data_IF_260319130294
#
_entry.id   IF_260319130294
#
_cell.length_a   1.000
_cell.length_b   1.000
_cell.length_c   1.000
_cell.angle_alpha   90.00
_cell.angle_beta   90.00
_cell.angle_gamma   90.00
#
_symmetry.space_group_name_H-M   'P 1'
#
loop_
_entity.id
_entity.type
_entity.pdbx_description
1 polymer ?
#
# COMPACT_ATOMS: atom_id res chain seq x y z
N UNK A 1 -11.04 -4.42 0.15
CA UNK A 1 -10.36 -2.74 1.10
C UNK A 1 -9.49 -3.31 1.69
N UNK A 2 -10.07 -4.06 3.09
CA UNK A 2 -9.35 -4.55 4.00
C UNK A 2 -7.87 -5.90 3.49
N UNK A 3 -8.55 -6.56 2.24
CA UNK A 3 -7.29 -7.95 2.40
C UNK A 3 -5.62 -6.71 1.86
N UNK A 4 -5.50 -5.38 0.94
CA UNK A 4 -5.33 -4.67 0.12
C UNK A 4 -4.12 -4.11 1.25
N UNK A 5 -5.37 -3.44 2.63
CA UNK A 5 -4.61 -3.36 3.58
C UNK A 5 -3.36 -3.71 4.40
N UNK A 6 -4.45 -4.83 4.76
CA UNK A 6 -3.43 -5.85 5.35
C UNK A 6 -2.17 -6.44 4.90
N UNK A 7 -2.22 -6.68 3.36
CA UNK A 7 -1.04 -7.18 2.90
C UNK A 7 0.39 -6.12 2.94
N UNK A 8 0.05 -4.59 2.39
CA UNK A 8 0.68 -3.85 3.05
C UNK A 8 1.18 -3.50 3.91
N UNK A 9 0.57 -3.61 4.91
CA UNK A 9 0.92 -3.53 6.22
C UNK A 9 1.81 -4.62 6.65
N UNK A 10 1.30 -5.97 6.31
CA UNK A 10 2.44 -7.33 6.02
C UNK A 10 3.96 -7.00 5.16
N UNK A 11 4.20 -6.49 4.09
CA UNK A 11 5.08 -5.81 3.87
C UNK A 11 5.77 -4.93 4.39
N UNK A 12 5.16 -4.05 4.86
CA UNK A 12 5.88 -2.75 5.49
C UNK A 12 6.41 -3.18 6.84
N UNK A 13 5.98 -4.16 7.64
CA UNK A 13 6.29 -5.00 8.78
C UNK A 13 7.84 -4.89 8.68
N UNK A 14 7.50 -6.19 7.58
CA UNK A 14 9.03 -7.24 6.86
C UNK A 14 10.17 -6.20 6.22
N UNK A 15 9.80 -5.42 5.96
CA UNK A 15 10.48 -4.31 5.50
C UNK A 15 11.31 -3.24 6.67
N UNK A 16 10.79 -3.38 7.39
CA UNK A 16 11.17 -2.63 8.62
C UNK A 16 11.60 -3.45 9.65
N UNK A 17 11.51 -4.47 9.18
CA UNK A 17 12.07 -5.50 10.82
C UNK A 17 10.75 -5.43 11.98
N UNK A 18 9.47 -5.11 11.51
CA UNK A 18 8.87 -4.78 12.95
C UNK A 18 7.44 -5.41 12.80
N UNK A 19 6.58 -5.82 14.00
CA UNK A 19 5.51 -6.49 14.39
C UNK A 19 4.43 -5.61 13.73
N UNK A 20 3.79 -5.97 12.81
CA UNK A 20 2.91 -5.89 11.76
C UNK A 20 1.42 -5.37 12.55
N UNK A 21 1.13 -6.11 14.06
CA UNK A 21 0.16 -5.37 14.92
C UNK A 21 0.61 -4.38 15.46
N UNK A 22 2.05 -4.07 15.81
CA UNK A 22 2.29 -2.98 16.12
C UNK A 22 2.31 -1.41 15.30
N UNK A 23 2.41 -1.83 13.75
CA UNK A 23 2.31 -0.47 12.63
C UNK A 23 0.71 -0.74 12.32
N UNK A 24 -0.17 -1.69 12.66
CA UNK A 24 -1.50 -1.52 12.75
C UNK A 24 -1.77 -0.47 14.16
N UNK A 25 -1.35 -0.77 14.83
CA UNK A 25 -1.93 0.23 16.37
C UNK A 25 -1.60 1.45 16.10
N UNK A 26 -0.34 1.40 15.47
CA UNK A 26 0.19 2.93 15.27
C UNK A 26 -0.80 3.66 13.77
N UNK A 27 -1.27 2.83 12.63
CA UNK A 27 -2.21 3.29 11.60
C UNK A 27 -3.58 3.69 12.83
N UNK A 28 -4.49 3.15 13.50
CA UNK A 28 -5.03 3.73 13.98
C UNK A 28 -5.00 4.47 15.49
N UNK A 29 -3.94 4.74 15.82
CA UNK A 29 -3.57 6.41 16.64
C UNK A 29 -3.10 7.19 15.48
N UNK A 30 -3.01 7.23 14.75
CA UNK A 30 -2.56 8.30 13.62
C UNK A 30 -3.72 8.85 12.81
N UNK A 31 -4.70 7.97 12.91
CA UNK A 31 -5.98 8.28 12.13
C UNK A 31 -5.81 8.24 10.68
N UNK A 32 -5.65 7.15 10.16
CA UNK A 32 -5.23 6.96 8.83
C UNK A 32 -3.98 7.18 8.34
N UNK A 33 -2.87 8.29 8.66
CA UNK A 33 -1.96 8.70 8.14
C UNK A 33 -0.52 7.70 8.47
N UNK A 34 -0.04 6.87 7.75
CA UNK A 34 1.10 6.06 8.40
C UNK A 34 2.21 7.22 7.75
N UNK A 35 3.36 7.64 7.90
CA UNK A 35 4.24 8.70 7.75
C UNK A 35 5.29 7.28 6.72
N UNK A 36 4.64 6.62 5.89
CA UNK A 36 5.57 5.51 4.72
C UNK A 36 6.81 6.55 4.55
N UNK A 37 7.96 5.93 4.04
CA UNK A 37 8.77 6.87 2.99
C UNK A 37 8.72 5.96 1.98
N UNK A 38 9.02 7.14 1.04
CA UNK A 38 8.97 6.76 -0.60
C UNK A 38 9.51 6.23 -0.84
N UNK A 39 10.58 5.47 -0.41
CA UNK A 39 11.63 4.48 -0.81
C UNK A 39 10.44 3.15 -0.67
N UNK A 40 10.19 2.91 0.37
CA UNK A 40 9.37 1.85 0.90
C UNK A 40 7.87 1.63 0.35
N UNK A 41 7.48 2.64 -0.36
CA UNK A 41 6.27 2.37 -1.28
C UNK A 41 6.22 2.09 -2.45
N UNK A 42 7.40 2.46 -2.82
CA UNK A 42 7.92 1.87 -4.43
C UNK A 42 8.14 0.52 -4.23
N UNK A 43 9.02 0.19 -2.75
CA UNK A 43 9.08 -1.33 -3.06
C UNK A 43 8.08 -2.52 -3.01
N UNK A 44 7.19 -1.68 -1.68
CA UNK A 44 5.39 -2.07 -1.68
C UNK A 44 5.03 -2.15 -3.00
N UNK A 45 5.16 -1.34 -3.96
CA UNK A 45 4.06 -1.51 -5.10
C UNK A 45 5.00 -2.51 -6.16
N UNK A 46 6.12 -2.45 -6.11
CA UNK A 46 6.89 -3.35 -7.02
C UNK A 46 6.72 -5.03 -6.77
N UNK A 47 6.80 -5.21 -5.22
CA UNK A 47 6.37 -6.67 -4.78
C UNK A 47 4.18 -6.56 -5.48
N UNK A 48 3.79 -5.95 -5.30
CA UNK A 48 2.29 -5.99 -5.77
C UNK A 48 2.21 -6.31 -6.74
N UNK A 49 2.84 -5.47 -7.88
CA UNK A 49 2.96 -5.30 -9.56
C UNK A 49 3.22 -6.69 -9.85
N UNK A 50 4.21 -7.41 -9.18
CA UNK A 50 4.76 -8.71 -9.38
C UNK A 50 3.93 -9.77 -8.88
N UNK A 51 3.43 -9.73 -7.94
CA UNK A 51 2.70 -10.31 -7.11
C UNK A 51 1.32 -10.32 -7.90
N UNK A 52 0.67 -9.61 -8.36
CA UNK A 52 -0.85 -9.56 -8.88
C UNK A 52 -0.67 -9.47 -10.79
N UNK A 53 0.59 -9.14 -10.88
CA UNK A 53 0.81 -9.03 -12.37
C UNK A 53 0.02 -7.45 -13.34
N UNK A 54 -0.04 -6.63 -11.90
CA UNK A 54 -0.33 -5.05 -12.60
C UNK A 54 0.52 -4.51 -12.72
N UNK A 55 0.11 -3.19 -13.73
CA UNK A 55 1.22 -1.86 -13.83
C UNK A 55 0.44 -1.15 -13.19
N UNK A 56 1.17 -0.37 -12.16
CA UNK A 56 0.59 1.24 -12.06
C UNK A 56 0.89 2.32 -12.61
N UNK A 57 0.43 3.21 -12.85
CA UNK A 57 1.01 4.18 -14.14
C UNK A 57 1.93 5.31 -12.88
N UNK A 58 3.04 5.75 -13.33
CA UNK A 58 3.72 6.81 -12.03
C UNK A 58 2.89 7.93 -11.64
N UNK A 59 1.93 8.50 -13.02
CA UNK A 59 0.94 9.74 -12.79
C UNK A 59 -0.09 9.38 -12.17
N UNK A 60 -0.30 7.77 -11.79
CA UNK A 60 -1.05 7.65 -10.87
C UNK A 60 -1.16 7.61 -9.36
N UNK A 61 0.47 7.27 -9.52
CA UNK A 61 1.30 7.27 -8.29
C UNK A 61 1.54 8.73 -7.83
N UNK A 62 1.88 9.71 -8.49
CA UNK A 62 2.32 10.91 -8.07
C UNK A 62 1.25 11.73 -7.64
N UNK A 63 -0.32 11.60 -8.15
CA UNK A 63 -1.24 12.60 -7.56
C UNK A 63 -1.90 11.99 -6.66
N UNK A 64 -1.70 10.76 -5.89
CA UNK A 64 -1.94 10.01 -4.78
C UNK A 64 -1.32 10.07 -3.59
N UNK A 65 -0.02 10.38 -4.07
CA UNK A 65 1.50 9.61 -2.80
C UNK A 65 1.00 11.12 -1.77
N UNK A 66 -0.11 11.82 -1.07
CA UNK A 66 -0.07 12.60 -0.46
C UNK A 66 -0.60 11.89 1.49
N UNK A 67 0.52 10.93 1.38
CA UNK A 67 0.80 10.42 2.76
C UNK A 67 -0.55 9.66 3.92
N UNK A 68 -1.47 8.90 3.21
CA UNK A 68 -2.38 7.85 3.77
C UNK A 68 -2.32 6.22 3.27
N UNK A 69 -1.85 5.56 4.09
CA UNK A 69 -1.68 3.78 3.69
C UNK A 69 -3.04 3.63 2.95
N UNK A 70 -4.03 3.82 3.05
CA UNK A 70 -5.82 3.82 2.79
C UNK A 70 -5.61 3.88 1.45
N UNK A 71 -5.00 5.34 1.11
CA UNK A 71 -4.83 6.45 -0.60
C UNK A 71 -4.65 5.31 -1.23
N UNK A 72 -3.34 4.61 -1.19
CA UNK A 72 -2.16 3.94 -1.42
C UNK A 72 -2.82 2.46 -1.96
N UNK A 73 -3.61 1.74 -0.88
CA UNK A 73 -4.35 0.75 -0.80
C UNK A 73 -5.58 0.56 -1.82
N UNK A 74 -6.56 1.85 -1.53
CA UNK A 74 -7.27 2.14 -2.74
C UNK A 74 -6.78 2.07 -3.93
N UNK A 75 -5.60 3.00 -4.30
CA UNK A 75 -5.35 2.42 -5.71
C UNK A 75 -4.72 1.79 -6.28
N UNK A 76 -4.01 0.90 -5.64
CA UNK A 76 -3.48 -0.68 -6.18
C UNK A 76 -4.70 -1.67 -6.39
N UNK A 77 -5.58 -1.45 -5.03
CA UNK A 77 -7.11 -2.18 -5.57
C UNK A 77 -7.91 -1.72 -6.76
N UNK A 78 -8.03 -0.38 -6.77
CA UNK A 78 -8.69 0.05 -8.07
C UNK A 78 -7.67 -0.58 -9.41
N UNK A 79 -6.62 -0.73 -9.56
CA UNK A 79 -5.60 -1.03 -10.35
C UNK A 79 -5.93 -2.93 -10.72
N UNK A 80 -5.73 -3.70 -9.70
CA UNK A 80 -6.14 -4.94 -9.99
C UNK A 80 -7.52 -5.32 -10.37
N UNK A 81 -8.66 -4.52 -9.62
CA UNK A 81 -9.82 -4.44 -10.69
C UNK A 81 -10.28 -4.35 -11.92
N UNK A 82 -9.32 -3.10 -12.51
CA UNK A 82 -9.74 -2.66 -13.44
C UNK A 82 -8.77 -3.85 -15.02
N UNK A 83 -7.91 -4.47 -13.94
CA UNK A 83 -7.15 -5.20 -15.01
C UNK A 83 -8.18 -7.07 -14.98
N UNK A 84 -8.58 -6.55 -13.89
CA UNK A 84 -10.39 -8.03 -13.64
C UNK A 84 -11.43 -7.75 -14.08
N UNK A 85 -11.56 -7.05 -14.87
CA UNK A 85 -13.34 -6.95 -15.46
C UNK A 85 -13.79 -8.36 -15.38
N UNK A 86 -14.56 -8.63 -14.49
CA UNK A 86 -15.74 -9.78 -14.14
C UNK A 86 -16.07 -10.57 -15.32
#
# INVERSE_FOLDING_TARGET
MEEIVVLIMELLAQMQDRDPGELRIELEQTGEELPVDSLLMVEILTRIEARYGIAVSPNEQVARSTRAVYTFAATILEAITERHPS
#
